data_IF_969503413666
#
_entry.id   IF_969503413666
#
_cell.length_a   1.000
_cell.length_b   1.000
_cell.length_c   1.000
_cell.angle_alpha   90.00
_cell.angle_beta   90.00
_cell.angle_gamma   90.00
#
_symmetry.space_group_name_H-M   'P 1'
#
loop_
_entity.id
_entity.type
_entity.pdbx_description
1 polymer ?
#
# COMPACT_ATOMS: atom_id res chain seq x y z
N UNK A 1 16.18 23.89 1.84
CA UNK A 1 15.87 23.10 2.02
C UNK A 1 16.89 22.08 3.04
N UNK A 2 16.71 21.50 3.89
CA UNK A 2 18.38 20.59 4.26
C UNK A 2 17.84 19.63 3.74
N UNK A 3 19.07 18.37 4.02
CA UNK A 3 18.76 17.01 2.96
C UNK A 3 18.30 16.40 3.66
N UNK A 4 17.91 16.56 5.20
CA UNK A 4 16.95 15.69 6.07
C UNK A 4 15.58 16.36 5.76
N UNK A 5 15.04 17.13 5.83
CA UNK A 5 14.06 17.71 5.33
C UNK A 5 13.39 17.44 4.22
N UNK A 6 14.70 17.23 2.66
CA UNK A 6 14.08 16.41 1.95
C UNK A 6 13.82 15.00 2.24
N UNK A 7 14.52 14.12 2.43
CA UNK A 7 14.39 12.71 3.17
C UNK A 7 12.96 12.34 3.63
N UNK A 8 12.93 12.97 4.62
CA UNK A 8 10.93 13.65 5.42
C UNK A 8 10.21 13.38 4.30
N UNK A 9 10.11 14.32 3.71
CA UNK A 9 9.32 14.52 2.76
C UNK A 9 9.17 13.33 1.52
N UNK A 10 10.02 12.97 1.67
CA UNK A 10 10.44 11.83 -0.12
C UNK A 10 9.78 10.39 0.64
N UNK A 11 10.03 10.39 2.00
CA UNK A 11 9.12 9.48 2.60
C UNK A 11 7.32 9.75 2.87
N UNK A 12 7.28 10.50 3.05
CA UNK A 12 6.14 11.30 3.43
C UNK A 12 5.41 10.99 2.34
N UNK A 13 5.88 11.40 1.11
CA UNK A 13 5.52 10.97 -0.46
C UNK A 13 5.12 9.61 -0.71
N UNK A 14 6.30 8.82 -0.85
CA UNK A 14 6.10 7.58 -1.11
C UNK A 14 5.09 6.95 -0.25
N UNK A 15 5.14 7.12 1.28
CA UNK A 15 4.09 6.32 1.63
C UNK A 15 2.69 7.09 0.93
N UNK A 16 2.01 7.94 1.12
CA UNK A 16 1.32 8.69 0.48
C UNK A 16 0.73 7.99 -1.21
N UNK A 17 1.96 7.99 -1.91
CA UNK A 17 1.56 7.23 -2.97
C UNK A 17 1.53 5.80 -2.87
N UNK A 18 1.95 4.69 -1.84
CA UNK A 18 1.87 3.30 -2.28
C UNK A 18 0.12 3.10 -1.33
N UNK A 19 -0.28 3.83 -0.73
CA UNK A 19 -1.79 4.12 -0.29
C UNK A 19 -2.58 3.87 -0.67
N UNK A 20 -2.41 4.89 -2.11
CA UNK A 20 -3.06 5.70 -3.17
C UNK A 20 -2.93 4.00 -4.58
N UNK A 21 -1.87 3.33 -4.40
CA UNK A 21 -1.43 2.19 -5.00
C UNK A 21 -2.63 1.17 -4.32
N UNK A 22 -2.68 0.74 -3.06
CA UNK A 22 -3.71 -0.37 -2.43
C UNK A 22 -5.30 0.00 -2.86
N UNK A 23 -5.21 1.63 -2.69
CA UNK A 23 -6.80 2.08 -3.17
C UNK A 23 -7.22 2.02 -3.64
N UNK A 24 -6.61 1.87 -5.13
CA UNK A 24 -6.41 1.79 -6.71
C UNK A 24 -6.67 0.29 -7.34
N UNK A 25 -6.01 -0.93 -6.29
CA UNK A 25 -6.55 -2.14 -6.80
C UNK A 25 -6.99 -2.53 -5.93
N UNK A 26 -7.84 -1.73 -4.85
CA UNK A 26 -8.86 -2.46 -3.70
C UNK A 26 -10.02 -2.13 -5.28
N UNK A 27 -10.30 -0.91 -5.47
CA UNK A 27 -11.56 -0.57 -6.14
C UNK A 27 -11.38 -1.17 -7.27
N UNK A 28 -10.30 -1.21 -8.33
CA UNK A 28 -10.25 -2.14 -9.59
C UNK A 28 -10.89 -4.27 -9.47
N UNK A 29 -10.47 -4.43 -8.24
CA UNK A 29 -10.81 -5.88 -7.30
C UNK A 29 -12.91 -5.69 -7.18
N UNK A 30 -12.88 -5.04 -6.53
CA UNK A 30 -14.11 -4.51 -6.02
C UNK A 30 -15.44 -4.22 -7.57
N UNK A 31 -14.93 -3.34 -8.55
CA UNK A 31 -15.64 -3.15 -9.68
C UNK A 31 -15.46 -4.85 -10.52
N UNK A 32 -14.51 -5.56 -10.64
CA UNK A 32 -14.53 -6.77 -10.79
C UNK A 32 -15.11 -7.38 -10.82
N UNK A 33 -15.68 -7.95 -9.35
CA UNK A 33 -16.32 -8.61 -8.45
C UNK A 33 -17.86 -8.19 -9.05
N UNK A 34 -17.90 -7.18 -8.95
CA UNK A 34 -19.64 -6.57 -8.71
C UNK A 34 -19.54 -6.73 -10.51
N UNK A 35 -19.01 -6.71 -11.22
CA UNK A 35 -19.35 -6.80 -12.95
C UNK A 35 -19.03 -8.39 -13.03
N UNK A 36 -19.14 -9.20 -12.21
CA UNK A 36 -18.86 -10.50 -12.70
C UNK A 36 -18.07 -10.92 -13.91
N UNK A 37 -16.81 -10.24 -13.91
CA UNK A 37 -15.47 -10.23 -14.81
C UNK A 37 -14.50 -11.21 -14.40
N UNK A 38 -14.05 -11.97 -15.15
CA UNK A 38 -12.86 -12.60 -15.21
C UNK A 38 -11.75 -11.96 -15.19
N UNK A 39 -10.75 -11.75 -13.95
CA UNK A 39 -9.61 -11.04 -13.91
C UNK A 39 -9.06 -11.40 -13.45
N UNK A 40 -7.66 -11.45 -13.97
CA UNK A 40 -6.17 -11.91 -13.27
C UNK A 40 -5.97 -11.06 -11.78
N UNK A 41 -6.24 -11.28 -10.85
CA UNK A 41 -5.77 -10.71 -9.80
C UNK A 41 -4.33 -10.36 -9.08
N UNK A 42 -3.66 -11.66 -9.55
CA UNK A 42 -2.32 -11.53 -9.28
C UNK A 42 -1.27 -10.51 -10.54
N UNK A 43 -2.21 -10.31 -11.77
CA UNK A 43 -1.59 -9.20 -12.40
C UNK A 43 -2.14 -7.85 -12.19
N UNK A 44 -3.23 -7.68 -11.86
CA UNK A 44 -3.61 -6.37 -10.83
C UNK A 44 -2.49 -6.11 -9.72
N UNK A 45 -2.46 -6.82 -8.94
CA UNK A 45 -1.54 -6.63 -7.85
C UNK A 45 -0.14 -6.55 -8.09
N UNK A 46 0.16 -7.55 -9.34
CA UNK A 46 1.96 -7.74 -9.78
C UNK A 46 2.20 -5.70 -10.32
N UNK A 47 1.34 -5.33 -10.87
CA UNK A 47 1.30 -4.33 -11.67
C UNK A 47 1.17 -2.69 -11.16
N UNK A 48 0.72 -2.94 -10.12
CA UNK A 48 -0.01 -1.53 -9.55
C UNK A 48 0.70 -1.30 -7.73
N UNK A 49 0.81 -2.30 -7.63
CA UNK A 49 1.54 -2.44 -6.40
C UNK A 49 2.69 -2.45 -6.29
N UNK A 50 3.84 -0.89 -5.92
CA UNK A 50 4.75 -0.80 -5.68
C UNK A 50 5.48 -1.96 -5.11
N UNK A 51 6.76 -2.58 -6.20
CA UNK A 51 7.42 -3.40 -5.99
C UNK A 51 6.76 -5.04 -5.75
N UNK A 52 5.57 -4.97 -6.06
CA UNK A 52 4.41 -6.13 -6.83
C UNK A 52 4.52 -6.38 -5.09
N UNK A 53 3.00 -7.66 -5.43
CA UNK A 53 2.40 -7.98 -3.92
C UNK A 53 3.66 -8.76 -2.82
N UNK A 54 4.96 -9.28 -3.12
CA UNK A 54 5.40 -9.73 -1.93
C UNK A 54 6.25 -8.35 -1.64
N UNK A 55 6.53 -7.63 -1.76
CA UNK A 55 7.64 -6.55 -1.16
C UNK A 55 6.72 -4.72 -0.71
N UNK A 56 5.14 -5.21 -1.12
CA UNK A 56 4.72 -4.10 -1.22
C UNK A 56 4.52 -3.35 0.50
N UNK A 57 4.06 -4.04 1.20
CA UNK A 57 3.30 -3.68 2.31
C UNK A 57 4.75 -4.05 3.64
N UNK A 58 5.46 -4.99 2.95
CA UNK A 58 7.20 -4.69 3.43
C UNK A 58 7.65 -3.70 3.76
N UNK A 59 7.72 -2.98 2.53
CA UNK A 59 8.15 -1.28 2.25
C UNK A 59 7.42 -0.68 3.12
N UNK A 60 6.47 -0.73 2.80
CA UNK A 60 5.51 0.53 3.50
C UNK A 60 5.97 0.27 5.09
N UNK A 61 5.85 -0.65 5.78
CA UNK A 61 6.12 -0.89 7.28
C UNK A 61 7.27 -0.41 7.38
N UNK A 62 8.59 -0.70 6.56
CA UNK A 62 10.10 -0.26 6.60
C UNK A 62 9.98 1.23 6.29
N UNK A 63 8.98 1.97 5.73
CA UNK A 63 8.89 3.82 5.98
C UNK A 63 8.37 4.04 7.02
N UNK A 64 7.41 3.27 7.33
CA UNK A 64 6.17 3.68 8.82
C UNK A 64 7.43 3.74 10.19
N UNK A 65 8.14 2.66 10.01
CA UNK A 65 9.17 2.51 11.26
C UNK A 65 10.20 3.45 10.68
N UNK A 66 10.44 3.77 9.96
CA UNK A 66 11.03 5.10 9.67
C UNK A 66 11.10 6.49 10.03
N UNK A 67 10.36 6.82 10.05
CA UNK A 67 9.52 8.15 10.78
C UNK A 67 10.03 8.31 12.43
N UNK A 68 10.67 8.92 13.28
CA UNK A 68 11.49 8.57 14.25
C UNK A 68 9.65 9.74 14.81
N UNK A 69 9.58 9.88 16.93
CA UNK A 69 8.35 9.97 17.30
C UNK A 69 7.88 11.58 16.85
N UNK A 70 8.60 12.19 16.77
CA UNK A 70 8.54 13.38 16.27
C UNK A 70 8.08 13.97 15.17
N UNK A 71 8.43 13.09 13.86
CA UNK A 71 8.09 12.82 13.00
C UNK A 71 6.42 12.34 12.84
N UNK A 72 6.24 11.78 13.33
CA UNK A 72 4.56 10.67 13.79
C UNK A 72 4.09 11.32 12.17
N UNK A 73 3.38 10.23 11.44
CA UNK A 73 2.37 10.05 10.36
C UNK A 73 0.89 10.16 11.19
N UNK A 74 -0.13 11.04 11.10
CA UNK A 74 -0.95 11.43 11.44
C UNK A 74 -2.69 10.76 10.39
N UNK A 75 -2.26 10.22 9.31
CA UNK A 75 -3.18 9.96 8.63
C UNK A 75 -2.97 8.37 8.12
N UNK A 76 -2.15 7.93 8.39
CA UNK A 76 -1.64 6.76 8.23
C UNK A 76 -0.62 5.81 9.18
N UNK A 77 -1.06 4.68 9.59
CA UNK A 77 -0.76 3.93 10.64
C UNK A 77 -0.50 2.67 10.52
N UNK A 78 0.39 1.69 11.40
CA UNK A 78 0.75 0.21 10.56
C UNK A 78 -0.62 -0.32 11.11
N UNK A 79 -1.50 -0.12 11.75
CA UNK A 79 -2.81 -0.96 12.01
C UNK A 79 -3.43 -0.32 10.65
N UNK A 80 -3.65 0.63 9.95
CA UNK A 80 -4.24 0.71 8.87
C UNK A 80 -3.64 0.10 7.97
N UNK A 81 -2.31 0.03 7.91
CA UNK A 81 -1.71 -0.54 6.52
C UNK A 81 -1.91 -2.44 7.04
N UNK A 82 -2.02 -2.38 7.94
CA UNK A 82 -2.80 -4.50 8.39
C UNK A 82 -4.17 -4.68 8.17
N UNK A 83 -5.10 -3.56 8.32
CA UNK A 83 -6.48 -3.79 7.95
C UNK A 83 -6.52 -3.83 5.92
N UNK A 84 -5.61 -2.72 5.47
CA UNK A 84 -5.82 -2.50 4.01
C UNK A 84 -4.70 -4.31 3.63
N UNK A 85 -4.07 -4.33 4.06
CA UNK A 85 -3.39 -6.19 3.49
C UNK A 85 -4.21 -7.20 3.62
N UNK A 86 -5.10 -6.98 5.01
CA UNK A 86 -6.12 -8.13 4.96
C UNK A 86 -7.30 -8.31 4.28
N UNK A 87 -7.77 -6.81 3.64
CA UNK A 87 -8.96 -6.32 2.50
C UNK A 87 -8.34 -6.96 1.37
N UNK A 88 -6.98 -6.74 0.99
CA UNK A 88 -6.46 -7.06 -0.34
C UNK A 88 -6.50 -8.64 -0.58
N UNK A 89 -5.99 -9.53 0.91
CA UNK A 89 -5.95 -11.05 0.59
C UNK A 89 -8.19 -11.49 0.61
N UNK A 90 -8.59 -11.21 1.30
CA UNK A 90 -9.89 -11.14 1.27
C UNK A 90 -10.79 -11.34 0.05
N UNK A 91 -10.17 -10.09 -0.89
CA UNK A 91 -11.51 -9.59 -1.97
C UNK A 91 -10.34 -10.74 -3.18
N UNK A 92 -9.11 -10.92 -3.23
CA UNK A 92 -8.56 -11.55 -4.03
C UNK A 92 -8.39 -13.65 -3.62
N UNK A 93 -8.19 -13.54 -2.66
CA UNK A 93 -8.23 -14.95 -2.09
C UNK A 93 -6.98 -15.38 -2.45
N UNK A 94 -6.02 -14.41 -2.01
CA UNK A 94 -4.65 -14.24 -2.25
C UNK A 94 -3.91 -14.09 -0.88
N UNK A 95 -2.62 -14.60 -0.79
CA UNK A 95 -1.80 -14.44 0.26
C UNK A 95 -0.99 -13.44 -0.35
N UNK A 96 -0.89 -12.30 0.16
CA UNK A 96 -0.04 -11.34 0.10
C UNK A 96 1.28 -10.80 0.58
N UNK A 97 2.63 -10.62 0.63
CA UNK A 97 3.55 -10.66 1.28
C UNK A 97 4.01 -9.50 1.91
#
# INVERSE_FOLDING_TARGET
>A
MNVLEQDLKFRYQLLGRMVQDVQYCTRLIKNAKEENREYDFAFILDNHLWGARENHFKTMRDILNSFSNDEQIDWYSLEEMAKDHSLLEELTGMSIG
#
